data_IF_714411743712
#
_entry.id   IF_714411743712
#
_cell.length_a   1.000
_cell.length_b   1.000
_cell.length_c   1.000
_cell.angle_alpha   90.00
_cell.angle_beta   90.00
_cell.angle_gamma   90.00
#
_symmetry.space_group_name_H-M   'P 1'
#
loop_
_entity.id
_entity.type
_entity.pdbx_description
1 polymer ?
#
# COMPACT_ATOMS: atom_id res chain seq x y z
N UNK A 1 32.38 9.91 -16.29
CA UNK A 1 32.24 10.43 -15.17
C UNK A 1 30.66 9.47 -14.60
N UNK A 2 29.41 9.76 -15.42
CA UNK A 2 28.24 9.39 -15.44
C UNK A 2 27.76 8.01 -15.18
N UNK A 3 28.46 6.78 -15.74
CA UNK A 3 28.29 5.49 -15.59
C UNK A 3 28.46 5.29 -14.30
N UNK A 4 29.76 5.33 -13.38
CA UNK A 4 30.37 5.12 -11.74
C UNK A 4 29.03 5.82 -11.19
N UNK A 5 28.28 6.46 -11.07
CA UNK A 5 27.02 7.30 -10.57
C UNK A 5 25.57 5.96 -10.62
N UNK A 6 25.42 5.85 -11.63
CA UNK A 6 24.41 4.60 -12.35
C UNK A 6 24.80 3.34 -11.42
N UNK A 7 25.83 2.93 -11.41
CA UNK A 7 26.04 1.66 -10.98
C UNK A 7 26.16 1.51 -9.14
N UNK A 8 26.66 2.79 -9.08
CA UNK A 8 26.29 2.74 -7.09
C UNK A 8 24.95 2.63 -6.61
N UNK A 9 23.98 3.53 -7.59
CA UNK A 9 22.62 3.96 -7.48
C UNK A 9 21.59 2.65 -7.63
N UNK A 10 22.09 1.88 -8.89
CA UNK A 10 21.64 0.51 -9.08
C UNK A 10 21.79 -0.26 -7.61
N UNK A 11 23.09 -0.59 -6.92
CA UNK A 11 23.56 -1.17 -6.01
C UNK A 11 23.22 -1.19 -5.31
N UNK A 12 23.14 0.57 -4.60
CA UNK A 12 22.12 0.99 -3.53
C UNK A 12 20.72 0.51 -3.24
N UNK A 13 19.94 0.49 -4.39
CA UNK A 13 18.42 0.25 -4.63
C UNK A 13 18.42 -1.40 -4.39
N UNK A 14 19.32 -2.13 -5.43
CA UNK A 14 19.56 -3.83 -4.66
C UNK A 14 19.27 -4.30 -3.18
N UNK A 15 20.49 -3.19 -2.80
CA UNK A 15 20.70 -3.65 -1.63
C UNK A 15 19.06 -3.44 -0.42
N UNK A 16 18.84 -2.33 -0.69
CA UNK A 16 18.03 -1.53 0.10
C UNK A 16 16.46 -2.30 -0.27
N UNK A 17 16.68 -3.11 -1.30
CA UNK A 17 15.29 -4.04 -2.03
C UNK A 17 15.49 -5.34 -1.09
N UNK A 18 17.09 -5.66 -1.12
CA UNK A 18 17.31 -6.88 0.20
C UNK A 18 16.46 -6.99 1.32
N UNK A 19 16.86 -6.02 2.15
CA UNK A 19 16.45 -5.48 3.07
C UNK A 19 15.00 -5.68 3.61
N UNK A 20 13.91 -5.03 2.42
CA UNK A 20 13.06 -4.60 2.44
C UNK A 20 12.06 -6.11 2.52
N UNK A 21 13.01 -7.27 1.87
CA UNK A 21 12.55 -8.43 1.96
C UNK A 21 12.55 -9.14 3.24
N UNK A 22 13.91 -8.88 3.67
CA UNK A 22 14.30 -10.03 5.16
C UNK A 22 13.38 -9.37 6.51
N UNK A 23 12.99 -8.01 5.91
CA UNK A 23 11.97 -7.68 7.24
C UNK A 23 10.57 -8.09 6.75
N UNK A 24 10.29 -8.36 5.93
CA UNK A 24 9.00 -9.03 5.63
C UNK A 24 8.72 -9.89 6.62
N UNK A 25 7.21 -10.15 7.14
CA UNK A 25 6.85 -10.80 7.27
C UNK A 25 6.40 -12.05 6.69
N UNK A 26 6.51 -13.57 6.94
CA UNK A 26 6.34 -14.60 6.97
C UNK A 26 5.00 -15.42 6.38
N UNK A 27 4.63 -15.14 8.00
CA UNK A 27 3.25 -16.32 8.72
C UNK A 27 2.39 -14.95 8.86
N UNK A 28 1.19 -15.45 9.00
CA UNK A 28 0.34 -14.73 10.00
C UNK A 28 0.50 -14.12 11.41
N UNK A 29 0.88 -15.40 12.17
CA UNK A 29 1.59 -14.81 13.41
C UNK A 29 2.61 -13.72 13.33
N UNK A 30 3.58 -13.49 11.99
CA UNK A 30 4.19 -12.86 12.19
C UNK A 30 3.45 -11.14 11.98
N UNK A 31 2.49 -11.11 10.90
CA UNK A 31 1.93 -10.20 10.59
C UNK A 31 1.30 -9.48 11.57
N UNK A 32 1.95 -8.26 12.12
CA UNK A 32 1.12 -7.38 12.48
C UNK A 32 0.00 -6.49 12.70
N UNK A 33 -0.59 -6.40 13.44
CA UNK A 33 -1.93 -5.05 12.68
C UNK A 33 -3.07 -5.66 12.32
N UNK A 34 -4.21 -5.42 11.40
CA UNK A 34 -5.23 -5.69 10.94
C UNK A 34 -6.11 -7.05 11.55
N UNK A 35 -6.29 -6.99 12.54
CA UNK A 35 -6.81 -8.21 13.21
C UNK A 35 -7.88 -8.72 12.85
N UNK A 36 -8.77 -8.20 11.84
CA UNK A 36 -9.43 -9.05 11.89
C UNK A 36 -9.64 -9.57 9.90
N UNK A 37 -8.54 -8.52 9.43
CA UNK A 37 -8.45 -9.66 8.09
C UNK A 37 -7.23 -10.44 8.28
N UNK A 38 -6.44 -10.84 9.60
CA UNK A 38 -5.40 -11.82 9.60
C UNK A 38 -6.46 -12.96 10.66
N UNK A 39 -7.62 -12.78 11.30
CA UNK A 39 -8.33 -13.67 11.55
C UNK A 39 -9.50 -14.35 10.83
N UNK A 40 -9.46 -13.84 9.61
CA UNK A 40 -9.89 -14.42 8.91
C UNK A 40 -9.80 -14.76 7.61
N UNK A 41 -8.11 -14.49 7.26
CA UNK A 41 -7.33 -15.23 6.59
C UNK A 41 -7.02 -16.56 7.17
N UNK A 42 -6.75 -16.54 8.44
CA UNK A 42 -6.41 -17.83 8.80
C UNK A 42 -7.83 -18.96 9.27
N UNK A 43 -8.67 -18.46 9.51
CA UNK A 43 -9.65 -19.63 8.88
C UNK A 43 -10.30 -20.18 7.57
N UNK A 44 -10.28 -18.93 6.58
CA UNK A 44 -9.93 -19.33 5.29
C UNK A 44 -9.33 -20.48 4.73
N UNK A 45 -7.80 -19.90 4.78
CA UNK A 45 -6.26 -20.71 4.73
C UNK A 45 -6.60 -22.45 5.53
N UNK A 46 -7.03 -22.06 6.84
CA UNK A 46 -7.45 -23.86 7.56
C UNK A 46 -8.17 -24.35 6.88
N UNK A 47 -9.46 -23.84 6.69
CA UNK A 47 -10.60 -24.68 6.04
C UNK A 47 -10.18 -24.96 4.33
N UNK A 48 -9.78 -24.23 3.51
CA UNK A 48 -8.76 -24.63 2.98
C UNK A 48 -7.75 -26.51 2.56
N UNK A 49 -7.34 -25.88 3.78
CA UNK A 49 -6.34 -26.79 3.70
C UNK A 49 -6.65 -28.05 4.32
N UNK A 50 -7.68 -28.07 4.89
CA UNK A 50 -8.43 -29.23 5.83
C UNK A 50 -9.13 -29.96 4.54
N UNK A 51 -9.90 -29.23 3.75
CA UNK A 51 -10.48 -29.73 2.45
C UNK A 51 -9.33 -30.36 1.50
N UNK A 52 -8.39 -29.85 1.64
CA UNK A 52 -7.09 -29.93 0.17
C UNK A 52 -7.63 -28.68 -0.72
N UNK A 53 -8.24 -27.82 -1.01
CA UNK A 53 -8.62 -27.41 -2.17
C UNK A 53 -7.58 -26.34 -2.19
N UNK A 54 -7.87 -25.82 -3.39
CA UNK A 54 -7.12 -23.94 -3.41
C UNK A 54 -8.08 -23.17 -2.51
N UNK A 55 -7.33 -22.01 -2.26
CA UNK A 55 -8.19 -20.80 -1.55
C UNK A 55 -8.94 -19.96 -2.46
N UNK A 56 -9.75 -19.68 -2.21
CA UNK A 56 -10.97 -18.67 -3.13
C UNK A 56 -10.04 -17.78 -3.31
N UNK A 57 -10.40 -17.02 -5.11
CA UNK A 57 -9.85 -15.92 -5.56
C UNK A 57 -10.02 -14.82 -4.41
N UNK A 58 -8.87 -14.41 -4.35
CA UNK A 58 -8.83 -13.21 -2.96
C UNK A 58 -8.10 -12.13 -3.87
N UNK A 59 -9.46 -10.72 -3.23
CA UNK A 59 -8.83 -9.12 -3.35
C UNK A 59 -8.36 -8.94 -2.21
N UNK A 60 -6.81 -8.06 -2.14
CA UNK A 60 -6.87 -7.33 -1.34
C UNK A 60 -6.63 -5.75 -1.96
N UNK A 61 -7.36 -4.90 -0.69
CA UNK A 61 -7.38 -3.28 -1.59
C UNK A 61 -7.20 -2.29 -0.32
N UNK A 62 -6.71 -1.27 -0.09
CA UNK A 62 -6.28 -0.11 0.24
C UNK A 62 -4.99 0.62 -0.29
N UNK A 63 -4.71 1.58 0.34
CA UNK A 63 -3.78 2.73 0.55
C UNK A 63 -2.34 2.01 0.00
N UNK A 64 -1.41 2.47 -0.36
CA UNK A 64 -0.16 2.28 -1.15
C UNK A 64 0.80 1.83 0.28
N UNK A 65 1.53 0.69 0.65
CA UNK A 65 2.48 0.60 1.28
C UNK A 65 1.67 -0.47 3.01
N UNK A 66 0.72 -0.36 2.32
CA UNK A 66 0.08 -1.16 3.91
C UNK A 66 0.11 -2.81 3.77
N UNK A 67 0.92 -3.46 2.98
CA UNK A 67 1.43 -4.76 2.69
C UNK A 67 0.27 -5.60 2.69
N UNK A 68 -0.20 -5.19 1.08
CA UNK A 68 -0.84 -6.26 0.30
C UNK A 68 -0.23 -7.58 -0.24
N UNK A 69 1.06 -7.28 -0.92
CA UNK A 69 1.91 -7.83 -1.64
C UNK A 69 2.15 -8.72 -0.72
N UNK A 70 2.75 -8.28 0.90
CA UNK A 70 3.56 -9.03 1.93
C UNK A 70 2.41 -10.01 2.40
N UNK A 71 0.58 -9.61 2.27
CA UNK A 71 -0.15 -10.66 2.22
C UNK A 71 -0.39 -11.74 1.64
N UNK A 72 -0.61 -11.18 0.08
CA UNK A 72 -0.36 -12.72 -1.18
C UNK A 72 0.65 -13.42 -0.97
N UNK A 73 2.16 -13.32 -0.24
CA UNK A 73 3.02 -13.84 0.27
C UNK A 73 3.10 -14.92 1.23
N UNK A 74 2.34 -14.22 2.63
CA UNK A 74 1.74 -15.25 3.57
C UNK A 74 1.29 -16.27 3.32
N UNK A 75 -0.40 -15.53 2.29
CA UNK A 75 -1.48 -16.84 1.58
C UNK A 75 -0.28 -18.12 1.24
N UNK A 76 0.29 -17.58 0.00
CA UNK A 76 1.08 -18.51 -0.50
C UNK A 76 1.88 -19.44 0.51
N UNK A 77 2.64 -18.93 1.54
CA UNK A 77 3.73 -20.02 2.48
C UNK A 77 2.36 -20.37 3.29
N UNK A 78 1.80 -19.94 3.90
CA UNK A 78 0.65 -20.81 5.00
C UNK A 78 0.06 -21.85 4.06
N UNK A 79 -0.77 -21.52 2.80
CA UNK A 79 -0.81 -22.61 1.89
C UNK A 79 0.07 -23.95 1.61
N UNK A 80 1.08 -23.79 1.11
CA UNK A 80 2.55 -24.47 0.81
C UNK A 80 2.65 -24.87 -0.17
N UNK A 81 2.50 -23.76 -1.07
CA UNK A 81 2.05 -23.52 -2.51
C UNK A 81 3.20 -22.60 -3.16
N UNK A 82 3.55 -22.56 -4.18
CA UNK A 82 4.05 -21.26 -5.02
C UNK A 82 3.61 -20.53 -5.24
N UNK A 83 3.71 -19.25 -5.30
CA UNK A 83 3.56 -17.59 -5.81
C UNK A 83 4.35 -17.36 -7.25
N UNK A 84 3.21 -17.23 -7.89
CA UNK A 84 4.02 -16.09 -9.04
C UNK A 84 3.35 -14.81 -9.33
N UNK A 85 4.08 -13.91 -9.28
CA UNK A 85 4.13 -12.60 -8.94
C UNK A 85 4.11 -11.58 -10.51
N UNK A 86 2.69 -11.27 -10.68
CA UNK A 86 2.81 -10.02 -11.86
C UNK A 86 2.03 -8.92 -11.48
N UNK A 87 1.95 -7.48 -12.12
CA UNK A 87 1.03 -6.78 -12.48
C UNK A 87 0.33 -5.96 -13.31
N UNK A 88 -0.78 -5.74 -13.34
CA UNK A 88 -1.68 -5.21 -14.47
C UNK A 88 -0.75 -4.89 -15.44
N UNK A 89 -0.34 -3.61 -15.17
CA UNK A 89 0.59 -2.92 -16.14
C UNK A 89 1.21 -3.95 -16.91
N UNK A 90 1.99 -5.02 -16.91
CA UNK A 90 2.78 -6.01 -17.45
C UNK A 90 1.99 -6.92 -18.14
N UNK A 91 0.68 -7.05 -18.04
CA UNK A 91 -0.16 -7.89 -18.59
C UNK A 91 -0.97 -7.20 -19.71
N UNK A 92 -0.10 -7.13 -20.97
CA UNK A 92 -0.49 -5.87 -21.92
C UNK A 92 -1.53 -6.64 -22.98
N UNK A 93 -1.19 -7.95 -23.04
CA UNK A 93 -2.26 -8.98 -23.92
C UNK A 93 -2.46 -10.53 -23.31
N UNK A 94 -3.34 -11.11 -23.71
CA UNK A 94 -4.04 -12.09 -23.87
C UNK A 94 -2.88 -13.25 -23.32
N UNK A 95 -2.36 -13.57 -24.51
CA UNK A 95 -1.20 -14.36 -24.04
C UNK A 95 0.14 -14.13 -23.22
N UNK A 96 0.17 -13.05 -22.64
CA UNK A 96 0.85 -12.75 -21.21
C UNK A 96 0.29 -13.24 -20.53
N UNK A 97 -1.08 -13.61 -20.10
CA UNK A 97 -1.81 -13.83 -19.13
C UNK A 97 -1.96 -15.17 -19.27
N UNK A 98 -2.16 -15.76 -20.59
CA UNK A 98 -2.37 -17.05 -20.82
C UNK A 98 -0.36 -18.15 -20.78
N UNK A 99 0.86 -17.63 -21.06
CA UNK A 99 1.37 -18.32 -20.83
C UNK A 99 1.72 -18.09 -18.68
N UNK A 100 1.37 -17.29 -17.96
CA UNK A 100 1.21 -17.51 -16.74
C UNK A 100 0.57 -18.50 -16.09
N UNK A 101 -0.64 -18.55 -16.32
CA UNK A 101 -2.10 -19.20 -15.70
C UNK A 101 -1.42 -21.14 -16.36
N UNK A 102 -0.92 -20.97 -17.79
CA UNK A 102 -0.34 -22.58 -18.40
C UNK A 102 0.68 -23.16 -17.04
N UNK A 103 1.26 -22.20 -16.74
CA UNK A 103 2.56 -22.48 -15.83
C UNK A 103 2.44 -22.61 -14.68
N UNK A 104 0.88 -22.65 -13.77
CA UNK A 104 0.59 -22.85 -12.51
C UNK A 104 0.55 -24.34 -12.10
N UNK A 105 1.05 -24.65 -10.92
CA UNK A 105 0.80 -26.35 -10.60
C UNK A 105 -0.62 -25.67 -9.51
N UNK A 106 -1.04 -27.40 -9.33
CA UNK A 106 -2.19 -27.15 -8.74
C UNK A 106 -2.10 -26.51 -7.11
N UNK A 107 -3.08 -25.79 -6.54
CA UNK A 107 -3.14 -24.69 -5.83
C UNK A 107 -2.16 -23.32 -5.47
N UNK A 108 -1.40 -23.35 -6.74
CA UNK A 108 -0.73 -22.42 -6.38
C UNK A 108 -0.96 -20.68 -6.95
N UNK A 109 -0.68 -19.67 -6.30
CA UNK A 109 -1.21 -18.48 -6.08
C UNK A 109 -0.63 -17.62 -7.42
N UNK A 110 -1.47 -16.95 -7.63
CA UNK A 110 -1.01 -16.49 -9.01
C UNK A 110 -1.38 -14.72 -8.26
N UNK A 111 -0.53 -14.14 -7.87
CA UNK A 111 -0.85 -12.48 -7.63
C UNK A 111 -0.32 -11.33 -8.62
N UNK A 112 -1.39 -10.23 -8.93
CA UNK A 112 -1.59 -9.60 -9.58
C UNK A 112 -1.30 -7.80 -8.85
N UNK A 113 -0.41 -7.77 -9.04
CA UNK A 113 -0.07 -6.26 -8.27
C UNK A 113 -1.50 -5.18 -9.29
N UNK A 114 -2.04 -3.79 -8.87
CA UNK A 114 -2.46 -3.03 -9.83
C UNK A 114 -3.51 -3.71 -10.60
N UNK A 115 -4.20 -4.74 -10.41
CA UNK A 115 -5.06 -5.33 -11.22
C UNK A 115 -6.55 -4.29 -11.56
N UNK A 116 -6.32 -3.26 -11.19
CA UNK A 116 -7.46 -2.49 -11.71
C UNK A 116 -7.14 -1.84 -13.03
N UNK A 117 -5.70 -1.97 -13.20
CA UNK A 117 -4.46 -1.45 -14.14
C UNK A 117 -4.78 -2.95 -15.67
N UNK A 118 -5.71 -4.09 -15.42
CA UNK A 118 -5.71 -4.46 -16.94
C UNK A 118 -7.07 -4.10 -17.56
N UNK A 119 -6.49 -4.48 -19.19
CA UNK A 119 -7.39 -4.34 -20.24
C UNK A 119 -8.52 -5.07 -20.31
N UNK A 120 -9.28 -4.70 -20.90
CA UNK A 120 -10.64 -5.31 -21.05
C UNK A 120 -10.39 -6.32 -21.27
N UNK A 121 -9.89 -6.39 -22.73
CA UNK A 121 -9.37 -7.87 -23.24
C UNK A 121 -8.49 -8.91 -22.58
N UNK A 122 -7.52 -8.98 -21.51
CA UNK A 122 -6.88 -9.47 -20.55
C UNK A 122 -8.08 -10.26 -19.82
N UNK A 123 -8.99 -8.73 -18.71
CA UNK A 123 -10.20 -9.40 -17.73
C UNK A 123 -10.79 -10.25 -18.65
N UNK A 124 -11.27 -10.21 -20.15
CA UNK A 124 -12.59 -11.30 -20.45
C UNK A 124 -11.43 -12.60 -20.76
N UNK A 125 -10.24 -12.88 -20.56
CA UNK A 125 -9.55 -14.37 -20.63
C UNK A 125 -9.24 -14.72 -19.39
N UNK A 126 -9.09 -13.53 -18.16
CA UNK A 126 -9.26 -13.82 -16.66
C UNK A 126 -10.69 -14.45 -16.22
N UNK A 127 -12.12 -14.08 -16.82
CA UNK A 127 -13.07 -14.33 -15.98
C UNK A 127 -13.68 -15.67 -16.41
N UNK A 128 -13.30 -16.96 -17.40
CA UNK A 128 -13.19 -18.22 -17.59
C UNK A 128 -12.18 -19.25 -16.00
N UNK A 129 -11.10 -18.25 -16.44
CA UNK A 129 -10.00 -18.73 -15.76
C UNK A 129 -9.83 -18.88 -14.37
N UNK A 130 -11.13 -18.12 -13.90
CA UNK A 130 -11.50 -17.78 -12.29
C UNK A 130 -12.38 -18.85 -12.28
N UNK A 131 -13.41 -18.78 -13.32
CA UNK A 131 -15.22 -19.67 -12.55
C UNK A 131 -14.86 -20.92 -13.05
N UNK A 132 -14.11 -21.43 -13.99
CA UNK A 132 -13.80 -22.51 -14.47
C UNK A 132 -12.76 -23.19 -14.75
N UNK A 133 -11.80 -22.61 -14.42
CA UNK A 133 -10.28 -23.03 -14.32
C UNK A 133 -9.75 -23.58 -16.04
N UNK A 134 -10.80 -22.64 -16.93
CA UNK A 134 -10.43 -22.89 -17.80
C UNK A 134 -9.49 -21.52 -19.07
N UNK A 135 -9.11 -21.90 -20.14
CA UNK A 135 -8.50 -20.89 -20.78
C UNK A 135 -9.07 -20.94 -21.90
N UNK A 136 -9.82 -19.94 -22.68
CA UNK A 136 -10.36 -19.87 -24.22
C UNK A 136 -8.88 -19.49 -24.84
N UNK A 137 -8.17 -20.12 -26.07
CA UNK A 137 -7.25 -20.08 -26.89
C UNK A 137 -7.42 -19.77 -28.38
N UNK A 138 -7.54 -18.44 -28.73
CA UNK A 138 -7.85 -18.51 -30.60
C UNK A 138 -6.41 -18.69 -31.38
N UNK A 139 -6.75 -20.51 -31.88
CA UNK A 139 -5.32 -20.61 -32.75
C UNK A 139 -5.54 -20.49 -34.14
N UNK A 140 -4.83 -19.54 -34.32
CA UNK A 140 -5.07 -19.20 -36.45
C UNK A 140 -5.78 -18.04 -36.51
N UNK A 141 -5.46 -17.08 -37.63
CA UNK A 141 -5.77 -15.81 -38.20
C UNK A 141 -7.16 -16.10 -39.12
N UNK A 142 -7.83 -14.79 -39.15
CA UNK A 142 -9.29 -14.67 -39.86
C UNK A 142 -10.47 -16.17 -39.90
N UNK A 143 -11.47 -16.19 -40.57
CA UNK A 143 -12.41 -17.30 -40.84
C UNK A 143 -11.67 -18.40 -40.38
N UNK A 144 -10.79 -19.00 -40.48
CA UNK A 144 -10.28 -20.16 -40.22
C UNK A 144 -9.99 -20.06 -38.66
N UNK A 145 -9.70 -19.10 -37.59
CA UNK A 145 -9.52 -19.29 -36.38
C UNK A 145 -10.33 -20.11 -35.54
N UNK A 146 -9.71 -20.87 -35.32
CA UNK A 146 -10.47 -22.09 -34.23
C UNK A 146 -10.12 -21.41 -32.25
N UNK A 147 -11.32 -21.69 -31.69
CA UNK A 147 -11.20 -21.41 -30.38
C UNK A 147 -10.64 -22.65 -29.52
N UNK A 148 -10.05 -23.18 -28.86
CA UNK A 148 -9.31 -24.42 -28.07
C UNK A 148 -9.34 -24.37 -26.64
N UNK A 149 -10.02 -24.99 -25.86
CA UNK A 149 -10.67 -24.81 -24.32
C UNK A 149 -9.14 -25.64 -23.70
N UNK A 150 -8.38 -24.78 -22.75
CA UNK A 150 -7.16 -25.75 -21.68
C UNK A 150 -7.49 -25.63 -20.69
N UNK A 151 -8.01 -26.63 -20.44
CA UNK A 151 -8.51 -26.68 -19.10
C UNK A 151 -6.55 -26.60 -17.71
N UNK A 152 -7.27 -25.24 -16.71
CA UNK A 152 -6.19 -25.25 -15.89
C UNK A 152 -5.89 -25.70 -14.63
N UNK A 153 -5.22 -26.34 -13.98
CA UNK A 153 -5.12 -26.40 -12.38
C UNK A 153 -5.72 -25.70 -11.81
N UNK A 154 -6.59 -26.06 -10.48
CA UNK A 154 -7.24 -25.39 -9.36
C UNK A 154 -6.18 -24.59 -9.07
N UNK A 155 -6.32 -23.21 -9.50
CA UNK A 155 -5.30 -22.15 -8.43
C UNK A 155 -5.95 -21.07 -7.87
N UNK A 156 -5.08 -19.94 -7.16
CA UNK A 156 -5.59 -19.14 -6.42
C UNK A 156 -5.25 -17.97 -6.96
N UNK A 157 -6.12 -16.54 -7.69
CA UNK A 157 -5.80 -15.43 -7.86
C UNK A 157 -5.92 -14.78 -6.33
N UNK A 158 -4.66 -13.65 -6.27
CA UNK A 158 -4.80 -12.92 -5.36
C UNK A 158 -4.35 -11.83 -6.24
N UNK A 159 -5.28 -10.65 -6.80
CA UNK A 159 -5.64 -9.43 -6.63
C UNK A 159 -4.98 -8.28 -5.57
N UNK A 160 -4.33 -7.30 -6.20
CA UNK A 160 -3.76 -6.28 -5.11
C UNK A 160 -4.34 -4.64 -5.90
N UNK A 161 -4.90 -4.12 -5.17
CA UNK A 161 -5.29 -2.42 -5.90
C UNK A 161 -5.18 -1.80 -4.90
N UNK A 162 -4.66 -0.78 -5.43
CA UNK A 162 -5.36 1.02 -4.21
C UNK A 162 -6.63 1.53 -4.85
N UNK A 163 -7.21 1.04 -5.58
CA UNK A 163 -8.56 1.90 -6.08
C UNK A 163 -9.16 0.93 -6.64
N UNK A 164 -10.43 -0.05 -5.51
CA UNK A 164 -11.08 -0.83 -5.94
C UNK A 164 -12.08 -0.66 -6.52
N UNK A 165 -12.50 0.79 -6.39
CA UNK A 165 -13.55 1.67 -7.17
C UNK A 165 -13.44 1.25 -8.78
N UNK A 166 -12.35 1.22 -9.46
CA UNK A 166 -12.07 1.12 -10.87
C UNK A 166 -11.63 -0.49 -11.16
N UNK A 167 -12.16 -1.35 -10.43
CA UNK A 167 -12.59 -2.40 -10.94
C UNK A 167 -13.75 -2.63 -11.56
N UNK A 168 -13.83 -3.43 -12.74
CA UNK A 168 -14.93 -3.68 -13.25
C UNK A 168 -15.87 -4.75 -12.44
N UNK A 169 -17.24 -4.40 -12.40
CA UNK A 169 -17.84 -5.14 -11.68
C UNK A 169 -18.33 -6.57 -11.99
N UNK A 170 -17.87 -7.57 -13.22
CA UNK A 170 -17.70 -8.80 -13.36
C UNK A 170 -16.34 -9.43 -12.89
N UNK A 171 -15.13 -8.34 -12.46
CA UNK A 171 -14.03 -8.89 -11.86
C UNK A 171 -14.31 -8.83 -10.59
N UNK A 172 -14.72 -7.70 -10.30
CA UNK A 172 -14.84 -8.06 -8.60
C UNK A 172 -16.14 -8.52 -7.65
N UNK A 173 -16.73 -9.12 -8.48
CA UNK A 173 -17.77 -10.38 -8.21
C UNK A 173 -17.47 -11.65 -8.46
N UNK A 174 -15.94 -12.03 -8.59
CA UNK A 174 -15.68 -12.82 -9.22
C UNK A 174 -14.66 -13.75 -7.80
N UNK A 175 -14.27 -12.55 -6.73
CA UNK A 175 -13.61 -12.62 -5.66
C UNK A 175 -14.23 -12.86 -4.82
N UNK A 176 -14.43 -14.38 -4.00
CA UNK A 176 -14.88 -14.96 -3.14
C UNK A 176 -14.40 -14.34 -1.62
N UNK A 177 -13.53 -13.82 -1.61
CA UNK A 177 -12.66 -13.18 -0.72
C UNK A 177 -12.06 -11.75 -0.75
N UNK A 178 -12.54 -10.51 -0.05
CA UNK A 178 -12.34 -9.47 -0.06
C UNK A 178 -12.26 -9.05 0.96
N UNK A 179 -10.42 -8.24 1.19
CA UNK A 179 -10.19 -7.67 2.13
C UNK A 179 -9.25 -6.43 1.80
N UNK A 180 -9.48 -5.77 3.10
CA UNK A 180 -9.59 -3.97 2.76
C UNK A 180 -8.45 -3.81 4.23
N UNK A 181 -7.24 -3.08 3.22
CA UNK A 181 -6.12 -2.85 4.28
C UNK A 181 -6.26 -1.46 4.95
N UNK A 182 -6.36 -1.68 6.25
CA UNK A 182 -6.43 0.06 6.67
C UNK A 182 -4.93 0.50 7.55
N UNK A 183 -5.02 1.87 7.77
CA UNK A 183 -3.92 2.43 8.42
C UNK A 183 -3.42 1.39 9.28
N UNK A 184 -2.39 1.19 9.82
CA UNK A 184 -2.15 0.96 11.16
C UNK A 184 -2.41 2.04 11.95
N UNK A 185 -2.38 1.68 13.63
CA UNK A 185 -1.93 2.37 14.81
C UNK A 185 -0.94 2.31 15.22
N UNK A 186 -0.38 3.21 15.60
CA UNK A 186 1.27 3.64 16.65
C UNK A 186 1.77 2.41 16.88
N UNK A 187 1.13 2.13 17.72
CA UNK A 187 0.88 0.74 18.70
C UNK A 187 1.52 -0.09 17.55
N UNK A 188 0.38 -0.78 16.72
CA UNK A 188 1.28 -1.35 15.47
C UNK A 188 2.71 -1.49 14.80
N UNK A 189 2.65 -0.25 14.40
CA UNK A 189 3.65 0.50 14.01
C UNK A 189 5.36 0.54 14.71
N UNK A 190 4.59 0.40 15.97
CA UNK A 190 5.53 0.13 16.79
C UNK A 190 6.34 -0.94 16.81
N UNK A 191 5.50 -1.89 17.19
CA UNK A 191 5.77 -3.23 17.25
C UNK A 191 6.48 -4.11 15.57
N UNK A 192 5.91 -3.27 14.79
CA UNK A 192 6.87 -3.44 13.22
C UNK A 192 7.93 -3.26 13.37
N UNK A 193 8.12 -1.66 13.64
CA UNK A 193 9.87 -1.06 14.10
C UNK A 193 10.11 -1.88 14.95
N UNK A 194 10.49 -2.21 16.15
CA UNK A 194 10.85 -2.80 16.83
C UNK A 194 11.53 -4.48 16.05
N UNK A 195 10.34 -5.07 16.05
CA UNK A 195 10.51 -6.26 14.71
C UNK A 195 11.94 -6.00 14.03
N UNK A 196 11.53 -5.26 13.01
CA UNK A 196 12.18 -5.08 11.64
C UNK A 196 14.05 -4.24 12.65
N UNK A 197 13.67 -3.84 13.65
CA UNK A 197 14.92 -3.28 14.06
C UNK A 197 16.11 -4.70 14.75
N UNK A 198 15.35 -5.36 15.58
CA UNK A 198 15.75 -7.06 15.90
C UNK A 198 16.52 -7.66 14.52
N UNK A 199 15.30 -7.41 13.80
CA UNK A 199 15.96 -8.32 12.28
C UNK A 199 17.29 -7.72 11.26
N UNK A 200 17.41 -6.82 11.58
CA UNK A 200 18.42 -5.64 11.25
C UNK A 200 19.38 -5.71 12.15
N UNK A 201 19.70 -6.35 13.17
CA UNK A 201 20.17 -6.42 13.91
C UNK A 201 20.68 -4.85 14.88
N UNK A 202 19.51 -4.00 14.92
CA UNK A 202 19.65 -2.78 15.64
C UNK A 202 19.62 -2.53 16.73
N UNK A 203 20.08 -1.62 17.88
CA UNK A 203 20.06 -1.68 19.03
C UNK A 203 18.77 -0.28 18.97
N UNK A 204 17.77 -0.43 19.39
CA UNK A 204 16.73 0.30 19.38
C UNK A 204 16.03 0.64 21.08
N UNK A 205 15.63 1.42 21.44
CA UNK A 205 14.98 1.97 22.56
C UNK A 205 13.73 1.77 22.30
N UNK A 206 12.78 1.63 23.29
CA UNK A 206 11.32 1.36 22.82
C UNK A 206 10.64 2.91 22.53
N UNK A 207 11.00 3.90 23.05
CA UNK A 207 11.08 5.66 22.78
C UNK A 207 11.69 5.65 21.43
N UNK A 208 12.36 4.88 20.91
CA UNK A 208 12.87 5.30 19.81
C UNK A 208 12.43 4.83 18.16
N UNK A 209 11.44 3.42 18.90
CA UNK A 209 10.70 2.77 17.98
C UNK A 209 9.63 3.74 17.69
N UNK A 210 8.49 4.39 18.82
CA UNK A 210 7.05 4.73 19.23
C UNK A 210 7.61 6.08 18.43
N UNK A 211 9.07 6.76 18.55
CA UNK A 211 8.95 8.11 17.59
C UNK A 211 9.47 7.93 16.47
N UNK A 212 9.29 7.22 15.71
CA UNK A 212 9.56 6.07 14.35
C UNK A 212 8.15 5.98 13.84
N UNK A 213 7.57 5.43 14.36
CA UNK A 213 5.93 5.04 14.33
C UNK A 213 5.41 5.68 14.24
N UNK A 214 5.40 6.75 15.14
CA UNK A 214 4.29 7.69 15.61
C UNK A 214 4.46 8.91 13.51
N UNK A 215 5.49 8.84 13.48
CA UNK A 215 6.10 10.00 11.80
C UNK A 215 5.61 8.73 10.78
N UNK A 216 5.00 7.59 10.85
CA UNK A 216 5.03 6.87 9.64
C UNK A 216 3.95 6.99 9.30
N UNK A 217 3.05 7.63 9.57
CA UNK A 217 1.83 7.96 8.32
C UNK A 217 1.03 6.45 8.33
N UNK A 218 0.77 5.64 9.70
CA UNK A 218 -0.10 4.98 9.58
C UNK A 218 0.35 3.47 8.83
N UNK A 219 1.90 3.40 7.92
CA UNK A 219 2.00 2.90 7.14
C UNK A 219 3.28 2.30 7.17
N UNK A 220 3.11 0.30 7.23
CA UNK A 220 4.99 -0.22 7.58
C UNK A 220 5.64 0.00 6.53
N UNK A 221 5.48 0.32 4.81
CA UNK A 221 6.58 0.78 4.41
C UNK A 221 7.37 2.37 4.41
N UNK A 222 6.70 2.99 5.18
CA UNK A 222 6.97 4.21 5.66
C UNK A 222 7.99 4.23 7.16
N UNK A 223 7.52 3.34 8.10
CA UNK A 223 8.37 3.20 9.05
C UNK A 223 9.49 2.79 8.92
N UNK A 224 9.09 1.16 7.98
CA UNK A 224 10.85 0.79 7.80
C UNK A 224 11.76 1.47 6.90
N UNK A 225 11.52 2.56 6.25
CA UNK A 225 12.17 3.59 5.14
C UNK A 225 12.44 4.77 6.17
N UNK A 226 11.72 5.06 7.57
CA UNK A 226 12.59 5.88 8.42
C UNK A 226 13.37 5.23 9.13
N UNK A 227 13.28 3.81 9.88
CA UNK A 227 14.10 3.40 10.87
C UNK A 227 15.57 3.51 10.07
N UNK A 228 15.26 2.45 8.22
CA UNK A 228 16.85 2.88 7.65
C UNK A 228 17.88 4.20 8.06
N UNK A 229 16.66 5.34 7.55
CA UNK A 229 17.19 6.61 7.84
C UNK A 229 17.76 7.08 8.83
N UNK A 230 17.21 6.33 10.18
CA UNK A 230 17.06 6.79 11.56
C UNK A 230 18.81 5.84 11.87
N UNK A 231 18.48 4.74 11.40
CA UNK A 231 19.83 3.75 11.50
C UNK A 231 21.20 4.71 10.87
N UNK A 232 21.03 4.98 9.94
CA UNK A 232 22.53 5.81 9.24
C UNK A 232 22.68 6.82 10.26
N UNK A 233 21.82 8.16 10.59
CA UNK A 233 22.34 8.53 11.37
C UNK A 233 22.72 8.03 12.57
N UNK A 234 22.31 7.08 13.13
CA UNK A 234 22.58 6.76 14.83
C UNK A 234 23.68 5.98 14.59
N UNK A 235 24.34 5.65 13.50
CA UNK A 235 25.61 4.83 13.55
C UNK A 235 26.76 6.62 13.27
N UNK A 236 26.58 7.28 12.21
CA UNK A 236 27.38 8.57 12.46
C UNK A 236 27.28 9.01 13.46
N UNK A 237 25.92 9.68 14.52
CA UNK A 237 25.61 10.59 15.58
C UNK A 237 25.53 10.16 16.78
N UNK A 238 25.05 8.63 16.83
CA UNK A 238 24.36 8.09 18.41
C UNK A 238 25.36 6.55 18.25
N UNK A 239 26.30 7.04 17.85
CA UNK A 239 27.12 5.86 18.62
C UNK A 239 26.58 4.39 18.46
N UNK A 240 25.58 4.01 17.32
CA UNK A 240 24.27 2.83 16.74
C UNK A 240 23.35 2.73 17.74
N UNK A 241 23.14 3.68 18.25
CA UNK A 241 21.65 3.33 19.26
C UNK A 241 20.87 4.47 18.88
N UNK A 242 19.49 3.55 18.96
CA UNK A 242 18.53 4.75 18.08
C UNK A 242 17.47 5.22 19.62
N UNK A 243 18.14 6.08 20.15
CA UNK A 243 17.40 6.58 21.43
C UNK A 243 15.98 7.16 20.68
N UNK A 244 14.95 7.95 21.62
CA UNK A 244 14.07 8.79 21.18
C UNK A 244 15.00 10.21 20.40
N UNK A 245 15.48 10.52 21.05
CA UNK A 245 16.63 11.90 21.01
C UNK A 245 17.38 11.83 19.77
N UNK A 246 17.80 10.65 19.24
CA UNK A 246 18.63 10.54 18.17
C UNK A 246 17.60 10.18 16.74
N UNK A 247 16.49 9.56 17.45
CA UNK A 247 15.29 9.32 16.20
C UNK A 247 14.73 10.33 15.83
N UNK A 248 14.06 11.55 17.16
CA UNK A 248 13.51 12.97 16.69
C UNK A 248 14.58 13.92 16.03
N UNK A 249 15.85 13.96 15.88
CA UNK A 249 16.81 14.68 15.19
C UNK A 249 16.87 14.13 13.73
N UNK A 250 17.01 12.83 14.12
CA UNK A 250 17.28 12.04 12.12
C UNK A 250 15.50 12.60 11.58
N UNK A 251 14.38 12.55 11.71
CA UNK A 251 13.67 12.58 11.23
C UNK A 251 13.38 14.46 11.35
N UNK A 252 13.72 15.03 11.92
CA UNK A 252 13.53 16.48 11.85
C UNK A 252 14.69 17.27 10.51
N UNK A 253 15.91 16.13 10.72
CA UNK A 253 16.69 15.92 9.29
C UNK A 253 16.22 15.68 7.74
N UNK A 254 15.11 14.75 8.17
CA UNK A 254 14.80 14.26 6.98
C UNK A 254 13.37 15.41 6.47
N UNK A 255 13.36 15.89 7.61
CA UNK A 255 11.95 17.32 6.79
C UNK A 255 10.59 16.51 6.90
N UNK A 256 10.68 15.68 8.20
CA UNK A 256 9.07 14.88 8.58
C UNK A 256 8.99 15.39 10.13
N UNK A 257 7.84 16.31 10.01
CA UNK A 257 7.38 16.82 11.43
C UNK A 257 6.69 15.63 12.01
N UNK A 258 6.32 16.51 13.65
CA UNK A 258 6.13 15.42 14.84
C UNK A 258 4.47 14.73 14.13
N UNK A 259 3.68 15.39 13.12
CA UNK A 259 3.12 14.21 12.37
C UNK A 259 2.84 13.53 11.70
N UNK A 260 4.57 13.15 11.34
CA UNK A 260 4.70 12.75 9.97
C UNK A 260 4.55 13.24 8.44
N UNK A 261 4.21 14.40 8.55
CA UNK A 261 4.55 15.29 7.47
C UNK A 261 5.40 15.62 7.02
N UNK A 262 5.70 15.27 5.50
CA UNK A 262 6.81 15.39 4.69
C UNK A 262 6.76 16.87 3.95
N UNK A 263 7.55 17.58 3.20
CA UNK A 263 7.92 18.31 2.32
C UNK A 263 6.63 18.61 1.61
N UNK A 264 6.26 17.10 0.74
CA UNK A 264 4.92 17.39 0.04
C UNK A 264 3.80 17.41 0.62
N UNK A 265 3.54 16.67 1.40
CA UNK A 265 2.70 17.04 2.56
C UNK A 265 1.89 18.52 3.21
N UNK A 266 3.10 18.89 3.38
CA UNK A 266 3.29 20.24 4.11
C UNK A 266 3.24 21.30 2.51
N UNK A 267 3.47 20.89 1.63
CA UNK A 267 2.93 21.91 0.39
C UNK A 267 1.97 22.09 -0.24
N UNK A 268 1.31 20.58 -0.28
CA UNK A 268 -0.21 20.32 -0.60
C UNK A 268 -1.06 21.47 0.53
N UNK A 269 -0.91 20.78 1.68
CA UNK A 269 -2.03 22.15 2.92
C UNK A 269 -1.63 23.68 2.97
N UNK A 270 -0.34 23.87 2.07
CA UNK A 270 -0.23 25.21 2.36
C UNK A 270 -0.29 26.28 0.82
N UNK A 271 -0.06 25.01 -0.12
CA UNK A 271 -0.84 25.39 -1.30
C UNK A 271 -2.22 25.63 -1.54
N UNK A 272 -2.87 24.91 -0.66
CA UNK A 272 -4.64 24.86 -0.22
C UNK A 272 -5.19 26.08 0.38
N UNK A 273 -4.64 26.27 1.46
CA UNK A 273 -4.30 27.55 2.27
C UNK A 273 -3.98 28.83 1.98
N UNK A 274 -2.57 29.25 1.20
CA UNK A 274 -2.37 30.52 0.74
C UNK A 274 -2.84 30.51 -0.75
N UNK A 275 -3.39 29.51 -1.40
CA UNK A 275 -3.40 30.00 -2.86
C UNK A 275 -4.60 29.99 -3.17
N UNK A 276 -5.48 28.84 -2.21
CA UNK A 276 -7.39 28.61 -2.57
C UNK A 276 -7.92 29.14 -1.20
N UNK A 277 -7.80 29.88 -0.49
CA UNK A 277 -7.98 30.44 0.74
C UNK A 277 -8.71 29.18 1.36
N UNK A 278 -8.17 27.89 1.50
CA UNK A 278 -8.69 26.91 2.72
C UNK A 278 -9.36 26.18 1.33
N UNK A 279 -10.20 26.63 0.07
CA UNK A 279 -10.62 26.06 -0.69
C UNK A 279 -12.13 25.90 -0.74
N UNK A 280 -12.82 25.56 -1.49
CA UNK A 280 -13.07 23.97 -2.06
C UNK A 280 -12.09 24.33 -3.92
N UNK A 281 -11.09 23.50 -3.92
CA UNK A 281 -10.15 23.34 -5.23
C UNK A 281 -10.53 21.96 -5.29
N UNK A 282 -10.33 21.82 -6.86
CA UNK A 282 -10.13 20.87 -8.20
C UNK A 282 -8.88 20.14 -7.80
N UNK A 283 -8.82 18.86 -8.19
CA UNK A 283 -7.55 18.07 -8.30
C UNK A 283 -6.00 18.80 -9.26
N UNK A 284 -6.84 19.00 -10.72
CA UNK A 284 -5.87 19.52 -11.79
C UNK A 284 -5.24 20.79 -11.15
N UNK A 285 -5.90 21.77 -10.53
CA UNK A 285 -5.27 23.56 -9.84
C UNK A 285 -4.34 22.97 -8.65
N UNK A 286 -4.90 21.88 -7.90
CA UNK A 286 -3.65 22.00 -6.98
C UNK A 286 -2.57 21.06 -7.40
N UNK A 287 -2.53 19.77 -8.27
CA UNK A 287 -1.33 19.52 -9.27
C UNK A 287 -0.40 20.72 -10.06
N UNK A 288 -1.55 21.20 -10.62
CA UNK A 288 -0.42 22.37 -10.93
C UNK A 288 0.27 23.33 -10.19
N UNK A 289 -0.44 23.94 -9.24
CA UNK A 289 0.28 24.72 -8.00
C UNK A 289 1.16 24.01 -7.01
N UNK A 290 1.69 22.41 -6.90
CA UNK A 290 2.16 22.40 -5.88
C UNK A 290 3.07 21.01 -7.03
N UNK A 291 3.49 21.20 -8.97
CA UNK A 291 4.26 20.52 -9.43
C UNK A 291 3.99 19.50 -9.58
N UNK A 292 3.17 18.84 -9.10
CA UNK A 292 3.02 17.60 -8.46
C UNK A 292 1.76 16.26 -9.97
N UNK A 293 1.99 14.95 -10.21
CA UNK A 293 0.50 14.16 -10.35
C UNK A 293 -0.54 14.26 -9.84
N UNK A 294 -1.57 13.92 -10.45
CA UNK A 294 -2.74 13.73 -10.10
C UNK A 294 -3.04 12.64 -8.93
N UNK A 295 -2.26 12.01 -10.10
CA UNK A 295 -2.47 10.26 -9.09
C UNK A 295 -1.40 9.75 -7.87
N UNK A 296 -0.36 10.75 -8.21
CA UNK A 296 0.64 11.05 -6.82
C UNK A 296 -0.38 11.88 -5.54
N UNK A 297 -1.05 12.79 -5.62
CA UNK A 297 -2.23 13.84 -4.67
C UNK A 297 -3.22 12.95 -4.20
N UNK A 298 -3.86 12.33 -5.32
CA UNK A 298 -5.13 11.19 -4.91
C UNK A 298 -4.91 9.42 -4.30
N UNK A 299 -3.54 9.02 -4.50
CA UNK A 299 -3.25 7.61 -4.34
C UNK A 299 -1.80 7.79 -2.55
N UNK A 300 -1.70 9.34 -2.97
CA UNK A 300 -0.37 8.84 -1.97
C UNK A 300 -0.36 9.69 -0.65
N UNK A 301 -1.23 10.87 -0.94
CA UNK A 301 -0.74 12.45 -0.19
C UNK A 301 -2.26 12.57 0.71
N UNK A 302 -3.32 12.63 0.12
CA UNK A 302 -4.94 12.71 0.23
C UNK A 302 -5.33 11.35 1.20
N UNK A 303 -5.10 10.07 1.11
CA UNK A 303 -5.73 9.21 2.03
C UNK A 303 -5.28 9.33 3.30
N UNK A 304 -4.12 9.68 3.39
CA UNK A 304 -3.62 9.83 5.14
C UNK A 304 -4.36 11.43 5.19
N UNK A 305 -3.67 12.12 5.03
CA UNK A 305 -4.70 13.58 5.00
C UNK A 305 -6.23 13.75 5.18
N UNK A 306 -7.19 12.95 4.77
CA UNK A 306 -8.43 12.62 4.82
C UNK A 306 -8.44 12.08 6.31
N UNK A 307 -8.08 10.95 6.48
CA UNK A 307 -8.12 10.29 7.42
C UNK A 307 -7.61 10.82 8.45
N UNK A 308 -6.55 11.42 8.72
CA UNK A 308 -6.65 12.57 9.63
C UNK A 308 -7.43 13.59 9.83
N UNK A 309 -8.26 14.30 8.83
CA UNK A 309 -9.10 15.32 9.28
C UNK A 309 -8.65 16.48 8.86
N UNK A 310 -7.35 16.29 7.92
CA UNK A 310 -6.78 17.41 7.77
C UNK A 310 -7.13 18.16 6.26
N UNK A 311 -7.87 17.64 5.32
CA UNK A 311 -8.33 17.51 4.47
C UNK A 311 -9.74 16.73 4.10
N UNK A 312 -10.98 17.43 3.55
CA UNK A 312 -12.33 16.90 2.54
C UNK A 312 -12.47 17.05 1.75
N UNK A 313 -13.38 16.01 1.22
CA UNK A 313 -13.98 15.75 0.18
C UNK A 313 -15.27 16.54 -0.76
N UNK A 314 -15.58 17.84 -0.98
CA UNK A 314 -16.77 17.81 -1.47
C UNK A 314 -16.80 17.99 -2.50
N UNK A 315 -18.27 17.57 -3.00
CA UNK A 315 -18.61 17.97 -4.45
C UNK A 315 -18.26 18.94 -5.54
N UNK A 316 -17.48 20.37 -4.88
CA UNK A 316 -17.07 20.76 -5.42
C UNK A 316 -16.08 21.04 -5.44
N UNK A 317 -14.81 20.29 -4.83
CA UNK A 317 -13.59 20.21 -4.64
C UNK A 317 -12.81 20.18 -3.60
N UNK A 318 -11.55 20.04 -3.18
CA UNK A 318 -11.14 19.49 -1.41
C UNK A 318 -11.25 20.71 -0.74
N UNK A 319 -11.10 20.60 0.40
CA UNK A 319 -11.68 22.26 1.36
C UNK A 319 -10.30 21.12 2.75
N UNK A 320 -9.59 22.17 3.13
CA UNK A 320 -8.28 22.15 4.39
C UNK A 320 -9.43 22.35 5.59
N UNK A 321 -8.89 21.69 6.11
CA UNK A 321 -10.05 21.53 7.66
C UNK A 321 -9.43 22.38 9.05
N UNK A 322 -9.70 22.86 9.74
CA UNK A 322 -9.46 23.51 10.72
C UNK A 322 -7.96 22.89 11.34
N UNK A 323 -7.69 21.50 11.67
CA UNK A 323 -6.76 20.87 11.99
C UNK A 323 -5.50 20.92 11.48
N UNK A 324 -5.37 21.41 9.44
CA UNK A 324 -4.44 22.32 9.18
C UNK A 324 -4.03 23.33 9.34
N UNK A 325 -4.74 24.58 9.61
CA UNK A 325 -4.45 25.81 9.92
C UNK A 325 -3.70 25.78 11.29
N UNK A 326 -4.47 24.73 12.02
CA UNK A 326 -3.52 24.64 14.08
C UNK A 326 -2.71 24.24 13.57
N UNK A 327 -2.34 23.42 12.52
CA UNK A 327 -1.45 22.26 12.48
C UNK A 327 0.32 23.74 12.08
N UNK A 328 -0.28 24.22 11.16
CA UNK A 328 0.41 25.57 10.98
C UNK A 328 0.80 26.91 11.93
N UNK A 329 0.09 26.45 12.83
CA UNK A 329 0.07 27.80 13.78
C UNK A 329 -0.76 29.05 13.03
N UNK A 330 -1.97 28.76 12.15
CA UNK A 330 -2.15 29.78 11.35
C UNK A 330 -3.53 30.33 11.64
N UNK A 331 -4.23 31.78 11.83
CA UNK A 331 -5.05 32.39 11.82
C UNK A 331 -6.11 31.39 11.11
N UNK A 332 -7.69 30.94 12.03
CA UNK A 332 -8.61 30.48 11.30
C UNK A 332 -9.50 31.12 10.02
N UNK A 333 -9.89 31.26 8.90
CA UNK A 333 -10.36 32.06 8.47
C UNK A 333 -12.17 32.47 9.45
N UNK A 334 -12.14 33.31 9.20
CA UNK A 334 -14.02 33.88 9.48
C UNK A 334 -15.09 33.10 9.64
N UNK A 335 -15.24 31.91 8.45
CA UNK A 335 -16.00 31.26 7.52
C UNK A 335 -16.05 30.08 8.94
N UNK A 336 -14.72 29.55 9.21
CA UNK A 336 -14.29 28.33 10.04
C UNK A 336 -14.68 29.21 11.59
N UNK A 337 -14.33 29.69 12.12
CA UNK A 337 -14.49 30.41 13.06
C UNK A 337 -15.96 30.47 13.93
N UNK A 338 -17.03 30.92 13.24
CA UNK A 338 -18.63 30.68 13.15
C UNK A 338 -18.90 29.71 13.20
N UNK A 339 -18.70 28.56 12.75
CA UNK A 339 -19.56 27.23 12.50
C UNK A 339 -19.20 26.29 13.73
N UNK A 340 -20.73 26.23 14.45
CA UNK A 340 -20.80 25.13 15.70
C UNK A 340 -20.93 23.77 15.15
N UNK A 341 -20.52 23.07 14.54
CA UNK A 341 -20.00 21.77 13.84
C UNK A 341 -18.70 21.19 14.35
N UNK A 342 -18.49 21.34 15.06
CA UNK A 342 -16.75 20.18 15.50
C UNK A 342 -17.21 19.12 16.29
N UNK A 343 -18.26 18.61 16.61
CA UNK A 343 -18.13 17.43 17.72
C UNK A 343 -18.69 16.27 16.91
N UNK A 344 -18.73 15.80 15.68
CA UNK A 344 -18.83 14.70 14.65
C UNK A 344 -17.88 14.00 14.54
N UNK A 345 -16.42 14.34 14.95
CA UNK A 345 -15.54 13.26 15.41
C UNK A 345 -14.88 13.88 16.49
N UNK A 346 -15.84 12.71 17.53
CA UNK A 346 -14.78 13.13 18.90
C UNK A 346 -13.82 12.15 18.63
N UNK A 347 -12.51 12.39 18.81
CA UNK A 347 -11.25 11.83 19.38
C UNK A 347 -11.25 11.71 20.53
N UNK A 348 -11.49 10.96 21.75
CA UNK A 348 -11.24 10.78 22.56
C UNK A 348 -9.73 10.82 23.17
N UNK A 349 -9.17 11.71 23.56
CA UNK A 349 -8.15 11.97 23.88
C UNK A 349 -8.15 10.89 25.70
N UNK A 350 -7.14 9.63 25.67
CA UNK A 350 -6.87 8.89 25.91
C UNK A 350 -5.68 7.87 25.74
#
# INVERSE_FOLDING_TARGET
>A
MIEADRLITASSRDRDEQLDRAIRPLSLADYVGQPTVREQMELFIQAARGRNEALDHTLIFGPPGLGKTTLANIIAQEMGVSIKSTSGPVLERPGDLAALLTNLESGDVLFVDEIHRLSPIVEEVLYPAMEDFQLDIMIGEGPAARSIKLDLPPFTLVGATTRAGMLTNPLRDRFGIVQRLEFYSTADLTSIVTRSAGILGLHIEPEGAFEIARRARGTPRIANRLLRRVRDFAEVRGKGQITRVIADQALNLLDVDERGFDHQDRRLLLAMIDKFDGGPVGIDNLAAAISEERHTIEDVLEPYLIQQGYIMRTPRGRVVTRHAYLHFGLNLPKRMAESPTDDLFGVGDE
#
